data_IF_771289170288
#
_entry.id   IF_771289170288
#
_cell.length_a   1.000
_cell.length_b   1.000
_cell.length_c   1.000
_cell.angle_alpha   90.00
_cell.angle_beta   90.00
_cell.angle_gamma   90.00
#
_symmetry.space_group_name_H-M   'P 1'
#
loop_
_entity.id
_entity.type
_entity.pdbx_description
1 polymer ?
#
# COMPACT_ATOMS: atom_id res chain seq x y z
N UNK A 1 8.26 -23.67 -5.17
CA UNK A 1 8.36 -23.04 -4.07
C UNK A 1 6.84 -22.61 -4.15
N UNK A 2 5.53 -22.47 -3.53
CA UNK A 2 4.50 -22.32 -3.89
C UNK A 2 3.91 -21.65 -2.46
N UNK A 3 4.03 -20.16 -2.64
CA UNK A 3 3.76 -18.91 -1.64
C UNK A 3 2.38 -19.38 -1.42
N UNK A 4 2.32 -19.95 -0.32
CA UNK A 4 0.70 -20.38 0.48
C UNK A 4 0.54 -18.73 1.27
N UNK A 5 -0.87 -18.62 0.61
CA UNK A 5 -1.34 -17.12 1.39
C UNK A 5 -2.31 -16.33 0.71
N UNK A 6 -1.91 -16.22 -0.22
CA UNK A 6 -2.87 -15.24 -1.24
C UNK A 6 -3.39 -15.18 -2.60
N UNK A 7 -4.14 -16.17 -2.50
CA UNK A 7 -5.11 -16.30 -4.29
C UNK A 7 -5.21 -15.31 -5.10
N UNK A 8 -5.07 -14.16 -4.49
CA UNK A 8 -5.39 -12.82 -5.63
C UNK A 8 -4.02 -12.44 -6.12
N UNK A 9 -3.90 -11.63 -7.22
CA UNK A 9 -2.90 -11.14 -7.64
C UNK A 9 -2.39 -10.24 -6.59
N UNK A 10 -1.14 -9.81 -6.19
CA UNK A 10 -0.92 -8.88 -5.74
C UNK A 10 -0.81 -7.14 -5.91
N UNK A 11 -1.46 -7.08 -6.99
CA UNK A 11 -1.97 -5.84 -7.63
C UNK A 11 -3.31 -5.64 -6.99
N UNK A 12 -4.24 -6.51 -6.85
CA UNK A 12 -5.44 -6.46 -6.15
C UNK A 12 -5.52 -6.30 -4.62
N UNK A 13 -4.64 -6.59 -4.70
CA UNK A 13 -4.13 -7.06 -2.66
C UNK A 13 -4.09 -5.43 -2.27
N UNK A 14 -2.74 -5.02 -3.26
CA UNK A 14 -2.33 -3.27 -3.00
C UNK A 14 -3.43 -1.98 -3.10
N UNK A 15 -4.24 -2.88 -4.30
CA UNK A 15 -5.49 -1.77 -4.45
C UNK A 15 -6.45 -2.07 -3.53
N UNK A 16 -7.14 -2.96 -2.63
CA UNK A 16 -7.96 -2.88 -1.55
C UNK A 16 -7.12 -2.00 -0.07
N UNK A 17 -6.05 -2.67 -0.18
CA UNK A 17 -5.03 -2.12 1.31
C UNK A 17 -5.17 -0.16 0.75
N UNK A 18 -4.85 0.42 -0.47
CA UNK A 18 -4.92 1.72 -0.47
C UNK A 18 -6.58 2.17 -0.47
N UNK A 19 -7.51 1.58 -0.77
CA UNK A 19 -8.68 1.87 -0.60
C UNK A 19 -9.13 2.15 1.29
N UNK A 20 -8.24 0.97 1.39
CA UNK A 20 -8.53 1.12 3.27
C UNK A 20 -7.77 2.24 3.93
N UNK A 21 -6.66 2.38 3.67
CA UNK A 21 -6.01 3.04 3.96
C UNK A 21 -6.50 5.09 3.75
N UNK A 22 -6.72 5.16 2.49
CA UNK A 22 -7.84 6.67 2.13
C UNK A 22 -9.28 6.60 3.02
N UNK A 23 -9.65 5.29 3.10
CA UNK A 23 -10.98 5.59 3.90
C UNK A 23 -10.53 5.94 5.28
N UNK A 24 -9.41 5.42 5.99
CA UNK A 24 -8.83 5.63 6.98
C UNK A 24 -8.62 6.89 7.50
N UNK A 25 -7.89 7.61 6.35
CA UNK A 25 -7.72 9.06 6.43
C UNK A 25 -8.88 10.15 6.42
N UNK A 26 -9.60 9.92 5.35
CA UNK A 26 -11.01 10.47 5.48
C UNK A 26 -11.54 10.85 7.38
N UNK A 27 -11.38 9.69 7.75
CA UNK A 27 -12.15 9.88 9.24
C UNK A 27 -10.96 10.51 9.96
N UNK A 28 -9.98 10.33 10.02
CA UNK A 28 -8.40 10.34 10.55
C UNK A 28 -7.80 11.64 9.77
N UNK A 29 -7.68 12.62 9.58
CA UNK A 29 -7.15 13.71 8.49
C UNK A 29 -5.86 13.89 9.67
N UNK A 30 -4.66 13.34 9.28
CA UNK A 30 -3.33 14.18 9.93
C UNK A 30 -2.65 12.76 10.24
N UNK A 31 -3.35 11.47 10.68
CA UNK A 31 -2.26 10.25 10.80
C UNK A 31 -1.27 9.86 9.87
N UNK A 32 -0.18 10.35 10.55
CA UNK A 32 1.07 9.95 9.98
C UNK A 32 1.63 8.89 9.25
N UNK A 33 1.74 7.68 10.28
CA UNK A 33 1.71 6.63 10.07
C UNK A 33 0.66 6.45 8.71
N UNK A 34 -0.53 6.58 8.30
CA UNK A 34 -1.35 6.27 7.46
C UNK A 34 -0.98 7.15 6.21
N UNK A 35 -0.56 8.57 6.30
CA UNK A 35 0.07 9.25 4.89
C UNK A 35 1.29 8.35 4.65
N UNK A 36 2.37 7.91 5.15
CA UNK A 36 2.96 7.26 4.73
C UNK A 36 2.79 6.33 4.08
N UNK A 37 2.07 5.35 4.83
CA UNK A 37 1.33 3.87 4.11
C UNK A 37 0.83 4.43 2.80
N UNK A 38 -0.10 4.87 2.44
CA UNK A 38 -0.49 5.72 1.57
C UNK A 38 0.99 6.23 0.27
N UNK A 39 1.47 6.77 0.84
CA UNK A 39 2.68 7.28 0.24
C UNK A 39 3.61 5.87 -0.57
N UNK A 40 3.95 5.09 0.11
CA UNK A 40 4.52 3.96 0.21
C UNK A 40 3.91 3.17 -1.06
N UNK A 41 1.87 2.98 -0.69
CA UNK A 41 1.21 2.00 -1.40
C UNK A 41 1.32 2.83 -2.73
N UNK A 42 1.18 3.83 -3.21
CA UNK A 42 1.57 4.61 -4.27
C UNK A 42 2.65 4.21 -5.26
N UNK A 43 3.90 4.63 -4.70
CA UNK A 43 4.88 3.95 -5.07
C UNK A 43 5.28 2.93 -6.26
N UNK A 44 4.38 1.53 -4.94
CA UNK A 44 4.35 0.13 -5.42
C UNK A 44 3.38 0.29 -6.91
N UNK A 45 2.78 0.73 -7.12
CA UNK A 45 1.36 1.22 -8.39
C UNK A 45 2.15 1.54 -9.35
N UNK A 46 3.02 2.92 -9.30
CA UNK A 46 4.16 3.27 -10.01
C UNK A 46 5.42 2.49 -10.66
N UNK A 47 5.78 1.53 -10.11
CA UNK A 47 6.53 0.69 -10.54
C UNK A 47 8.31 1.28 -10.22
N UNK A 48 7.89 2.38 -9.58
CA UNK A 48 9.26 3.10 -9.04
C UNK A 48 9.51 2.46 -6.73
N UNK A 49 10.18 1.66 -7.53
CA UNK A 49 10.96 0.82 -5.63
C UNK A 49 11.64 2.24 -5.61
N UNK A 50 11.53 2.76 -4.87
CA UNK A 50 12.02 3.50 -3.74
C UNK A 50 12.30 3.03 -2.45
N UNK A 51 13.09 2.26 -2.45
CA UNK A 51 14.24 1.70 -1.23
C UNK A 51 15.65 1.33 -1.36
N UNK A 52 16.49 2.46 -2.12
CA UNK A 52 17.86 2.49 -2.51
C UNK A 52 18.65 2.92 -1.03
N UNK A 53 18.23 1.98 0.03
CA UNK A 53 18.92 2.35 0.82
C UNK A 53 20.44 1.38 0.83
N UNK A 54 21.33 2.01 0.20
CA UNK A 54 23.11 1.63 0.73
C UNK A 54 23.46 2.42 1.67
#
# INVERSE_FOLDING_TARGET
>A
MARAGIQEPEDRYLVRLLGRVNYQLQITPGRRELLDARAWLLAQRTGRPDHSNT
#
